data_IF_750651138455
#
_entry.id   IF_750651138455
#
_cell.length_a   1.000
_cell.length_b   1.000
_cell.length_c   1.000
_cell.angle_alpha   90.00
_cell.angle_beta   90.00
_cell.angle_gamma   90.00
#
_symmetry.space_group_name_H-M   'P 1'
#
loop_
_entity.id
_entity.type
_entity.pdbx_description
1 polymer ?
#
# COMPACT_ATOMS: atom_id res chain seq x y z
N UNK A 1 10.19 6.71 -28.96
CA UNK A 1 11.04 7.13 -27.98
C UNK A 1 10.84 8.67 -27.14
N UNK A 2 10.19 9.35 -28.22
CA UNK A 2 9.50 11.07 -27.34
C UNK A 2 7.98 10.69 -27.00
N UNK A 3 7.24 9.70 -27.60
CA UNK A 3 5.68 9.63 -27.11
C UNK A 3 6.21 9.06 -25.60
N UNK A 4 6.90 7.91 -25.41
CA UNK A 4 7.52 7.44 -23.81
C UNK A 4 8.13 7.99 -22.85
N UNK A 5 8.43 9.13 -23.01
CA UNK A 5 9.02 9.96 -22.36
C UNK A 5 8.30 10.75 -21.61
N UNK A 6 6.93 11.40 -22.55
CA UNK A 6 6.10 12.73 -22.73
C UNK A 6 5.17 11.88 -21.21
N UNK A 7 4.54 10.08 -21.86
CA UNK A 7 3.95 9.74 -20.99
C UNK A 7 4.14 9.56 -19.62
N UNK A 8 5.52 9.55 -18.75
CA UNK A 8 6.25 9.00 -17.92
C UNK A 8 6.56 10.26 -17.24
N UNK A 9 6.78 11.53 -17.73
CA UNK A 9 6.78 13.21 -16.96
C UNK A 9 5.00 13.71 -17.30
N UNK A 10 4.46 13.08 -17.56
CA UNK A 10 2.78 13.37 -17.80
C UNK A 10 2.47 12.61 -16.40
N UNK A 11 2.47 11.51 -16.24
CA UNK A 11 2.17 11.03 -14.63
C UNK A 11 2.65 11.23 -13.41
N UNK A 12 4.01 11.59 -13.61
CA UNK A 12 4.94 11.70 -12.27
C UNK A 12 4.36 13.76 -12.27
N UNK A 13 3.72 14.09 -13.14
CA UNK A 13 3.10 15.73 -13.00
C UNK A 13 2.05 16.19 -12.22
N UNK A 14 0.94 14.97 -12.81
CA UNK A 14 0.20 14.56 -12.08
C UNK A 14 -0.44 14.09 -11.05
N UNK A 15 0.80 13.31 -10.50
CA UNK A 15 0.80 12.95 -8.81
C UNK A 15 1.11 14.06 -8.33
N UNK A 16 2.24 14.77 -9.01
CA UNK A 16 2.86 16.28 -8.36
C UNK A 16 1.77 16.87 -8.11
N UNK A 17 0.72 17.03 -8.73
CA UNK A 17 -0.11 17.80 -8.99
C UNK A 17 -0.95 17.60 -8.10
N UNK A 18 -1.41 16.55 -7.51
CA UNK A 18 -2.30 15.25 -6.50
C UNK A 18 -2.06 15.89 -5.20
N UNK A 19 -0.81 15.87 -5.18
CA UNK A 19 0.07 15.95 -3.82
C UNK A 19 0.31 17.23 -3.63
N UNK A 20 0.37 18.24 -4.29
CA UNK A 20 0.67 19.65 -3.99
C UNK A 20 -0.93 20.49 -3.66
N UNK A 21 -2.23 19.79 -4.34
CA UNK A 21 -3.29 20.08 -3.80
C UNK A 21 -3.61 19.16 -2.33
N UNK A 22 -3.36 18.23 -1.90
CA UNK A 22 -3.54 18.02 -0.66
C UNK A 22 -3.14 18.39 0.16
N UNK A 23 -1.46 18.90 0.14
CA UNK A 23 -1.18 19.83 0.96
C UNK A 23 -1.44 21.28 1.11
N UNK A 24 -1.81 21.91 -0.38
CA UNK A 24 -2.74 22.67 -0.04
C UNK A 24 -3.98 23.07 0.14
N UNK A 25 -4.82 21.81 0.41
CA UNK A 25 -6.03 21.52 1.11
C UNK A 25 -6.08 21.41 2.31
N UNK A 26 -4.79 21.28 3.16
CA UNK A 26 -4.75 21.14 4.59
C UNK A 26 -4.97 19.93 4.94
N UNK A 27 -4.50 19.07 3.90
CA UNK A 27 -4.91 17.41 4.52
C UNK A 27 -3.74 16.82 5.20
N UNK A 28 -2.78 17.33 5.49
CA UNK A 28 -1.38 16.54 6.27
C UNK A 28 -1.84 18.09 7.36
N UNK A 29 -1.73 17.55 8.58
CA UNK A 29 -1.55 18.18 9.68
C UNK A 29 -0.83 17.56 10.58
N UNK A 30 0.00 18.08 11.72
CA UNK A 30 1.12 18.04 12.62
C UNK A 30 0.55 18.51 14.07
N UNK A 31 -0.86 18.97 14.09
CA UNK A 31 -1.64 19.37 15.25
C UNK A 31 -2.88 18.74 15.74
N UNK A 32 -2.87 18.42 16.69
CA UNK A 32 -3.95 17.09 17.25
C UNK A 32 -5.84 17.98 17.04
N UNK A 33 -5.87 18.91 16.55
CA UNK A 33 -7.28 20.25 16.35
C UNK A 33 -7.30 18.72 14.67
N UNK A 34 -8.66 18.51 14.60
CA UNK A 34 -9.89 18.87 13.36
C UNK A 34 -9.37 19.78 12.04
N UNK A 35 -8.90 19.19 11.23
CA UNK A 35 -9.10 20.36 9.75
C UNK A 35 -10.60 20.93 9.69
N UNK A 36 -10.36 21.76 8.51
CA UNK A 36 -11.89 22.67 8.58
C UNK A 36 -12.58 21.70 7.52
N UNK A 37 -13.69 22.17 7.76
CA UNK A 37 -14.86 20.58 6.78
C UNK A 37 -14.46 20.84 5.15
N UNK A 38 -14.41 22.02 4.75
CA UNK A 38 -13.73 22.17 3.37
C UNK A 38 -12.94 20.98 2.87
N UNK A 39 -11.85 20.44 3.70
CA UNK A 39 -11.12 19.87 3.22
C UNK A 39 -11.48 18.22 2.43
N UNK A 40 -12.21 17.39 3.24
CA UNK A 40 -13.14 16.66 2.52
C UNK A 40 -13.35 16.78 1.18
N UNK A 41 -13.96 18.15 0.89
CA UNK A 41 -14.12 18.18 -0.86
C UNK A 41 -13.42 18.53 -1.36
N UNK A 42 -12.04 19.28 -1.19
CA UNK A 42 -11.10 19.09 -2.11
C UNK A 42 -10.05 17.83 -2.30
N UNK A 43 -10.55 16.29 -1.31
CA UNK A 43 -9.94 15.20 -1.05
C UNK A 43 -10.60 14.55 -2.47
N UNK A 44 -12.01 14.67 -2.86
CA UNK A 44 -12.57 14.11 -3.56
C UNK A 44 -12.47 14.91 -5.15
N UNK A 45 -12.00 15.81 -5.33
CA UNK A 45 -10.77 16.38 -6.89
C UNK A 45 -9.89 16.03 -6.97
N UNK A 46 -9.32 15.61 -5.76
CA UNK A 46 -7.62 15.30 -6.36
C UNK A 46 -8.12 13.16 -6.70
N UNK A 47 -8.89 12.59 -6.90
CA UNK A 47 -8.79 11.98 -7.11
C UNK A 47 -8.97 11.65 -8.68
N UNK A 48 -9.40 13.05 -8.78
CA UNK A 48 -9.86 12.67 -10.55
C UNK A 48 -7.96 12.66 -11.16
N UNK A 49 -7.01 13.89 -10.97
CA UNK A 49 -5.67 13.56 -11.17
C UNK A 49 -4.80 12.56 -10.84
N UNK A 50 -5.31 11.79 -9.73
CA UNK A 50 -4.42 10.93 -9.59
C UNK A 50 -5.04 9.56 -10.28
N UNK A 51 -6.50 9.39 -10.37
CA UNK A 51 -6.67 8.32 -11.53
C UNK A 51 -6.07 9.02 -12.81
N UNK A 52 -6.24 10.01 -13.16
CA UNK A 52 -5.23 10.27 -14.56
C UNK A 52 -4.07 9.71 -14.64
N UNK A 53 -3.24 10.18 -13.77
CA UNK A 53 -1.84 9.70 -13.52
C UNK A 53 -1.61 8.11 -13.72
N UNK A 54 -2.84 7.33 -13.37
CA UNK A 54 -2.00 5.87 -13.52
C UNK A 54 -2.67 5.27 -14.71
N UNK A 55 -4.14 5.98 -15.16
CA UNK A 55 -4.35 5.73 -16.73
C UNK A 55 -2.95 6.43 -17.91
N UNK A 56 -2.86 7.45 -17.88
CA UNK A 56 -1.84 7.67 -18.53
C UNK A 56 -0.62 7.04 -18.47
N UNK A 57 -0.16 6.67 -17.08
CA UNK A 57 0.71 5.60 -17.02
C UNK A 57 0.95 4.07 -17.58
N UNK A 58 -0.49 3.78 -17.44
CA UNK A 58 -0.86 2.19 -18.17
C UNK A 58 0.05 2.00 -19.21
N UNK A 59 -0.43 2.45 -20.14
CA UNK A 59 0.22 1.81 -21.99
C UNK A 59 1.76 1.37 -21.86
N UNK A 60 2.39 2.22 -20.57
CA UNK A 60 3.63 2.49 -20.88
C UNK A 60 4.16 1.76 -19.65
N UNK A 61 5.49 0.26 -19.93
CA UNK A 61 6.10 -0.62 -18.81
C UNK A 61 6.70 0.48 -17.78
N UNK A 62 7.50 1.86 -18.38
CA UNK A 62 8.60 2.65 -17.43
C UNK A 62 7.73 3.41 -17.20
N UNK A 63 6.28 3.89 -17.65
CA UNK A 63 5.86 4.76 -16.74
C UNK A 63 4.92 3.83 -15.40
N UNK A 64 4.64 3.11 -15.41
CA UNK A 64 3.94 1.98 -14.68
C UNK A 64 5.21 1.66 -13.68
N UNK A 65 6.26 1.48 -13.88
CA UNK A 65 7.16 1.12 -13.24
C UNK A 65 7.41 1.95 -11.80
N UNK A 66 7.69 3.70 -12.71
CA UNK A 66 7.95 4.66 -11.69
C UNK A 66 7.05 5.03 -10.92
N UNK A 67 6.00 5.23 -11.34
CA UNK A 67 4.88 5.79 -10.79
C UNK A 67 4.72 4.94 -9.71
N UNK A 68 4.54 3.35 -9.63
CA UNK A 68 4.38 2.88 -8.87
C UNK A 68 5.73 2.64 -7.65
N UNK A 69 6.68 2.67 -7.81
CA UNK A 69 8.28 3.26 -7.46
C UNK A 69 7.68 4.17 -6.16
N UNK A 70 7.23 5.29 -6.99
CA UNK A 70 7.01 6.45 -6.12
C UNK A 70 6.02 6.85 -5.29
N UNK A 71 4.89 5.94 -6.08
CA UNK A 71 3.85 5.61 -4.78
C UNK A 71 4.28 4.82 -3.49
N UNK A 72 4.80 4.08 -3.86
CA UNK A 72 5.67 2.93 -2.50
C UNK A 72 6.64 3.55 -1.68
N UNK A 73 7.42 4.49 -2.43
CA UNK A 73 8.22 5.41 -1.56
C UNK A 73 7.21 6.31 -0.75
N UNK A 74 6.29 7.06 -1.41
CA UNK A 74 5.56 7.74 -0.50
C UNK A 74 4.56 7.20 0.44
N UNK A 75 4.19 6.10 0.19
CA UNK A 75 3.52 4.87 0.87
C UNK A 75 4.46 4.87 2.17
N UNK A 76 5.77 4.58 2.03
CA UNK A 76 7.32 4.28 3.59
C UNK A 76 6.91 5.56 4.23
N UNK A 77 7.03 6.68 3.55
CA UNK A 77 7.08 8.04 3.89
C UNK A 77 5.74 8.86 5.03
N UNK A 78 4.63 7.97 4.28
CA UNK A 78 3.53 7.89 5.31
C UNK A 78 3.55 7.18 6.35
N UNK A 79 4.10 6.00 6.46
CA UNK A 79 4.18 5.28 7.61
C UNK A 79 5.38 5.75 8.57
N UNK A 80 6.45 6.55 8.03
CA UNK A 80 7.48 6.68 9.05
C UNK A 80 7.32 7.67 9.62
N UNK A 81 6.34 9.05 8.78
CA UNK A 81 5.99 10.11 10.01
C UNK A 81 4.66 9.47 10.85
N UNK A 82 4.11 8.53 10.59
CA UNK A 82 3.41 8.02 11.64
C UNK A 82 3.91 7.80 12.96
N UNK A 83 5.01 7.02 12.62
CA UNK A 83 6.01 5.98 13.63
C UNK A 83 6.57 7.08 14.87
N UNK A 84 6.96 8.39 13.56
CA UNK A 84 8.10 9.72 14.29
C UNK A 84 6.98 10.26 14.79
N UNK A 85 5.86 10.75 14.09
CA UNK A 85 4.97 12.44 14.92
C UNK A 85 3.61 11.27 15.17
N UNK A 86 3.64 11.47 16.49
CA UNK A 86 2.01 11.41 16.91
C UNK A 86 1.23 12.40 16.88
N UNK A 87 1.66 13.55 16.14
CA UNK A 87 0.18 14.20 15.69
C UNK A 87 0.38 14.31 14.00
N UNK A 88 1.31 13.56 13.57
CA UNK A 88 0.96 13.36 12.34
C UNK A 88 -0.65 12.61 12.01
N UNK A 89 -1.21 13.70 11.25
CA UNK A 89 -2.61 12.88 10.86
C UNK A 89 -3.16 13.07 9.31
N UNK A 90 -3.63 12.29 8.41
CA UNK A 90 -4.11 12.49 7.42
C UNK A 90 -6.14 12.71 7.86
N UNK A 91 -5.85 14.35 7.79
CA UNK A 91 -7.50 14.91 7.77
C UNK A 91 -8.35 14.67 6.95
N UNK A 92 -8.37 13.59 6.17
CA UNK A 92 -8.94 12.95 5.03
C UNK A 92 -10.65 12.81 5.71
N UNK A 93 -10.36 11.68 6.96
CA UNK A 93 -11.72 11.64 7.68
C UNK A 93 -11.74 11.61 8.82
N UNK A 94 -12.78 11.70 9.50
CA UNK A 94 -13.23 11.22 10.87
C UNK A 94 -13.03 10.05 11.47
N UNK A 95 -11.85 9.21 11.12
CA UNK A 95 -11.43 7.75 11.79
C UNK A 95 -10.30 7.36 11.32
N UNK A 96 -9.55 6.95 12.34
CA UNK A 96 -8.48 5.95 11.87
C UNK A 96 -8.31 4.98 11.14
N UNK A 97 -9.59 4.71 10.87
CA UNK A 97 -9.64 2.92 9.97
C UNK A 97 -9.66 3.57 8.80
N UNK A 98 -9.78 4.44 7.84
CA UNK A 98 -10.21 5.41 6.68
C UNK A 98 -9.03 5.77 6.35
N UNK A 99 -7.72 5.87 7.14
CA UNK A 99 -6.47 6.40 6.83
C UNK A 99 -5.67 5.14 6.58
N UNK A 100 -5.95 4.20 7.46
CA UNK A 100 -4.99 2.91 7.29
C UNK A 100 -5.74 1.97 5.87
N UNK A 101 -7.31 2.33 5.39
CA UNK A 101 -7.52 1.64 3.37
C UNK A 101 -6.81 2.62 2.54
N UNK A 102 -6.85 3.97 2.77
CA UNK A 102 -6.26 5.03 2.08
C UNK A 102 -4.62 4.14 2.09
N UNK A 103 -4.12 4.03 2.79
CA UNK A 103 -2.68 3.81 2.96
C UNK A 103 -2.48 1.96 2.06
N UNK A 104 -3.21 1.62 3.00
CA UNK A 104 -3.45 -0.03 2.28
C UNK A 104 -3.56 -0.03 0.54
N UNK A 105 -4.60 0.73 0.33
CA UNK A 105 -4.63 1.10 -1.33
C UNK A 105 -3.74 1.99 -2.12
N UNK A 106 -3.15 2.73 -1.76
CA UNK A 106 -1.89 3.01 -2.18
C UNK A 106 -0.99 1.91 -2.37
N UNK A 107 -0.21 1.75 -1.42
CA UNK A 107 0.66 0.54 -1.17
C UNK A 107 0.19 -0.48 -2.24
N UNK A 108 -1.18 -1.40 -2.18
CA UNK A 108 -1.58 -2.10 -2.79
C UNK A 108 -1.22 -1.57 -4.71
N UNK A 109 -1.70 -0.41 -4.96
CA UNK A 109 -1.78 0.20 -6.23
C UNK A 109 -0.50 0.38 -6.71
N UNK A 110 0.90 0.12 -6.00
CA UNK A 110 1.86 0.64 -6.10
C UNK A 110 2.69 -0.91 -6.50
N UNK A 111 2.19 -1.51 -5.85
CA UNK A 111 2.71 -3.06 -6.19
C UNK A 111 1.97 -3.81 -7.09
N UNK A 112 1.00 -3.65 -7.60
CA UNK A 112 0.32 -4.18 -8.94
C UNK A 112 1.05 -3.56 -9.91
N UNK A 113 0.92 -2.04 -9.85
CA UNK A 113 2.23 -0.92 -10.95
C UNK A 113 3.70 -1.46 -10.95
N UNK A 114 3.91 -2.20 -10.25
CA UNK A 114 5.47 -2.44 -10.57
C UNK A 114 5.12 -3.82 -10.71
N UNK A 115 4.25 -4.87 -10.41
CA UNK A 115 3.75 -6.27 -11.01
C UNK A 115 3.94 -6.61 -12.44
N UNK A 116 2.82 -5.39 -12.65
CA UNK A 116 2.62 -5.49 -14.61
C UNK A 116 3.37 -5.10 -14.91
N UNK A 117 4.64 -4.00 -14.68
CA UNK A 117 5.30 -3.25 -15.56
C UNK A 117 6.65 -4.27 -15.54
N UNK A 118 7.06 -4.85 -14.35
CA UNK A 118 8.06 -5.86 -14.48
C UNK A 118 7.32 -7.31 -15.52
N UNK A 119 6.75 -7.46 -15.41
CA UNK A 119 6.15 -8.60 -16.14
C UNK A 119 6.21 -8.64 -17.67
N UNK A 120 5.99 -7.15 -18.27
CA UNK A 120 6.00 -5.97 -19.43
C UNK A 120 7.43 -5.82 -19.75
N UNK A 121 8.20 -5.61 -18.79
CA UNK A 121 9.67 -5.68 -19.26
C UNK A 121 10.48 -7.31 -19.46
N UNK A 122 10.15 -8.07 -18.99
CA UNK A 122 10.62 -9.06 -19.00
C UNK A 122 11.78 -9.54 -17.50
N UNK A 123 11.09 -9.21 -16.37
CA UNK A 123 11.83 -9.15 -14.84
C UNK A 123 11.74 -10.44 -14.71
N UNK A 124 12.94 -11.08 -14.02
CA UNK A 124 13.43 -12.49 -13.32
C UNK A 124 12.13 -12.68 -12.36
N UNK A 125 11.44 -13.94 -12.57
CA UNK A 125 10.42 -14.79 -12.05
C UNK A 125 10.63 -14.39 -10.42
N UNK A 126 11.85 -13.79 -10.18
CA UNK A 126 11.87 -13.40 -8.15
C UNK A 126 11.60 -12.09 -7.58
N UNK A 127 11.65 -11.14 -8.84
CA UNK A 127 11.39 -10.35 -8.89
C UNK A 127 9.67 -9.67 -8.50
N UNK A 128 8.78 -10.46 -9.71
CA UNK A 128 7.27 -10.56 -9.43
C UNK A 128 6.83 -11.50 -8.79
N UNK A 129 7.42 -12.42 -8.03
CA UNK A 129 6.65 -12.97 -6.61
C UNK A 129 6.60 -11.82 -5.56
N UNK A 130 7.52 -11.00 -5.10
CA UNK A 130 7.97 -9.95 -4.26
C UNK A 130 6.83 -9.68 -3.67
N UNK A 131 6.52 -8.60 -5.25
CA UNK A 131 5.04 -7.62 -5.07
C UNK A 131 3.80 -8.20 -4.90
N UNK A 132 4.05 -9.40 -5.82
CA UNK A 132 2.46 -10.25 -5.70
C UNK A 132 2.55 -11.13 -4.37
N UNK A 133 3.34 -11.57 -3.82
CA UNK A 133 3.12 -11.76 -1.94
C UNK A 133 2.84 -10.52 -1.24
N UNK A 134 3.27 -9.40 -1.20
CA UNK A 134 2.78 -8.28 -0.53
C UNK A 134 1.57 -7.79 -0.58
N UNK A 135 1.14 -8.17 -2.00
CA UNK A 135 -0.08 -7.81 -2.31
C UNK A 135 -1.15 -8.99 -2.15
N UNK A 136 -1.06 -9.96 -1.73
CA UNK A 136 -1.51 -11.11 -1.24
C UNK A 136 -1.76 -10.95 0.54
N UNK A 137 -0.50 -10.29 1.11
CA UNK A 137 -0.62 -9.65 2.49
C UNK A 137 -1.76 -8.81 2.91
N UNK A 138 -1.51 -7.62 2.29
CA UNK A 138 -1.69 -6.21 2.39
C UNK A 138 -3.38 -6.50 2.10
N UNK A 139 -4.02 -7.76 0.96
CA UNK A 139 -5.31 -8.04 0.45
C UNK A 139 -6.07 -8.50 2.39
N UNK A 140 -5.35 -9.61 2.31
CA UNK A 140 -5.68 -10.42 3.80
C UNK A 140 -5.64 -9.71 4.79
N UNK A 141 -4.92 -8.39 5.01
CA UNK A 141 -4.72 -7.69 6.58
C UNK A 141 -6.04 -6.59 5.82
N UNK A 142 -6.55 -6.23 4.92
CA UNK A 142 -7.15 -5.06 4.69
C UNK A 142 -8.32 -5.75 4.91
N UNK A 143 -8.69 -7.05 4.15
CA UNK A 143 -10.25 -8.01 4.28
C UNK A 143 -10.09 -8.05 5.89
N UNK A 144 -9.09 -8.26 6.63
CA UNK A 144 -9.14 -9.03 8.30
C UNK A 144 -9.53 -7.65 8.68
N UNK A 145 -8.61 -6.23 8.78
CA UNK A 145 -9.23 -5.06 9.29
C UNK A 145 -10.80 -4.33 9.28
N UNK A 146 -11.24 -4.55 8.09
CA UNK A 146 -12.66 -4.53 7.61
C UNK A 146 -13.62 -5.12 8.14
N UNK A 147 -13.23 -6.95 8.10
CA UNK A 147 -14.14 -7.96 9.01
C UNK A 147 -14.56 -7.44 10.66
N UNK A 148 -13.28 -6.86 11.37
CA UNK A 148 -13.12 -6.95 12.72
C UNK A 148 -13.39 -5.51 12.55
N UNK A 149 -13.44 -4.18 12.07
CA UNK A 149 -14.31 -3.16 11.95
C UNK A 149 -16.24 -3.53 12.26
N UNK A 150 -16.36 -3.99 11.16
CA UNK A 150 -17.35 -4.60 11.09
C UNK A 150 -18.42 -5.43 12.31
N UNK A 151 -17.18 -6.43 12.79
CA UNK A 151 -17.48 -7.28 13.78
C UNK A 151 -17.83 -6.59 15.29
N UNK A 152 -17.25 -5.60 15.77
CA UNK A 152 -16.98 -4.80 16.72
C UNK A 152 -18.01 -3.88 16.68
N UNK A 153 -17.66 -3.01 15.54
CA UNK A 153 -19.69 -2.35 15.04
C UNK A 153 -20.83 -2.74 15.26
N UNK A 154 -20.89 -3.68 15.35
CA UNK A 154 -22.19 -4.86 15.87
C UNK A 154 -22.39 -5.43 16.98
N UNK A 155 -21.21 -5.96 17.44
CA UNK A 155 -20.77 -6.49 18.78
C UNK A 155 -20.89 -6.08 19.77
N UNK A 156 -20.13 -4.46 19.83
CA UNK A 156 -19.56 -3.99 20.87
C UNK A 156 -20.69 -2.39 21.20
N UNK A 157 -21.75 -2.64 21.47
CA UNK A 157 -22.88 -2.03 21.77
C UNK A 157 -23.44 -2.35 22.99
N UNK A 158 -22.69 -1.47 24.02
CA UNK A 158 -23.55 -2.25 25.02
C UNK A 158 -22.28 -1.47 26.22
N UNK A 159 -22.26 -1.84 27.94
CA UNK A 159 -21.54 -1.53 28.34
C UNK A 159 -20.42 -2.61 29.08
N UNK A 160 -20.45 -3.54 28.09
CA UNK A 160 -19.66 -4.95 27.77
C UNK A 160 -17.80 -4.33 27.32
N UNK A 161 -17.80 -2.92 27.39
CA UNK A 161 -16.50 -2.47 26.56
C UNK A 161 -15.06 -3.26 27.16
N UNK A 162 -15.05 -2.89 28.64
CA UNK A 162 -13.68 -4.05 28.71
C UNK A 162 -13.55 -5.56 28.19
N UNK A 163 -14.35 -6.50 27.57
CA UNK A 163 -14.30 -7.51 27.05
C UNK A 163 -13.91 -7.19 25.46
N UNK A 164 -14.52 -6.52 24.90
CA UNK A 164 -14.73 -5.80 23.60
C UNK A 164 -12.88 -5.36 23.24
N UNK A 165 -12.29 -4.50 24.20
CA UNK A 165 -11.29 -4.32 23.90
C UNK A 165 -10.09 -4.88 24.49
N UNK A 166 -10.47 -6.12 25.07
CA UNK A 166 -9.29 -7.20 25.46
C UNK A 166 -9.05 -8.28 23.84
N UNK A 167 -10.04 -8.63 23.61
CA UNK A 167 -10.57 -9.39 22.42
C UNK A 167 -9.84 -8.67 21.50
N UNK A 168 -9.76 -7.10 20.95
CA UNK A 168 -9.86 -6.17 20.32
C UNK A 168 -7.78 -6.26 20.18
N UNK A 169 -7.49 -6.15 21.24
CA UNK A 169 -5.70 -6.16 21.68
C UNK A 169 -5.48 -7.69 21.00
N UNK A 170 -5.95 -8.64 21.40
CA UNK A 170 -5.64 -9.83 21.09
C UNK A 170 -5.65 -10.11 19.43
N UNK A 171 -6.57 -9.02 18.56
CA UNK A 171 -6.37 -9.40 17.27
C UNK A 171 -5.52 -8.65 16.42
N UNK A 172 -5.43 -7.49 17.12
CA UNK A 172 -4.56 -6.46 16.86
C UNK A 172 -2.42 -7.54 17.04
N UNK A 173 -2.44 -7.82 17.69
CA UNK A 173 -1.70 -8.58 18.21
C UNK A 173 -0.93 -9.59 17.46
N UNK A 174 -2.53 -10.65 17.37
CA UNK A 174 -2.42 -11.45 16.09
C UNK A 174 -2.09 -11.21 14.84
N UNK A 175 -2.92 -9.85 14.46
CA UNK A 175 -2.51 -9.46 13.05
C UNK A 175 -0.67 -9.05 12.95
N UNK A 176 -0.43 -8.11 13.75
CA UNK A 176 1.12 -7.93 13.53
C UNK A 176 2.12 -8.91 13.54
N UNK A 177 1.31 -9.48 14.67
CA UNK A 177 2.59 -11.09 14.24
C UNK A 177 2.22 -11.81 12.80
N UNK A 178 1.25 -12.00 12.47
CA UNK A 178 0.82 -12.64 11.47
C UNK A 178 1.48 -11.75 9.85
N UNK A 179 1.37 -10.80 10.08
CA UNK A 179 2.16 -9.67 8.85
C UNK A 179 3.63 -9.84 8.44
N UNK A 180 4.12 -10.30 9.75
CA UNK A 180 5.53 -10.49 9.96
C UNK A 180 6.17 -12.01 9.84
N UNK A 181 5.01 -12.94 10.17
CA UNK A 181 5.33 -14.74 10.04
C UNK A 181 4.86 -15.11 8.91
N UNK A 182 4.11 -14.66 8.25
CA UNK A 182 3.92 -14.66 6.62
C UNK A 182 5.18 -14.79 5.36
N UNK A 183 5.27 -13.39 5.53
CA UNK A 183 6.47 -12.78 4.70
C UNK A 183 7.75 -13.72 5.17
N UNK A 184 8.17 -13.90 6.47
CA UNK A 184 9.19 -15.11 6.94
C UNK A 184 8.91 -16.60 6.16
N UNK A 185 7.65 -16.97 6.42
CA UNK A 185 7.55 -18.39 5.88
C UNK A 185 7.62 -18.65 4.63
N UNK A 186 7.24 -17.44 3.44
CA UNK A 186 6.96 -17.46 2.29
C UNK A 186 8.44 -17.11 1.71
N UNK A 187 9.30 -16.54 2.74
CA UNK A 187 10.68 -16.22 1.96
C UNK A 187 11.89 -17.25 2.24
N UNK A 188 11.56 -18.02 3.50
CA UNK A 188 11.96 -19.30 3.55
C UNK A 188 11.27 -20.72 2.45
N UNK A 189 10.15 -20.99 2.19
CA UNK A 189 9.47 -21.71 1.10
C UNK A 189 10.68 -21.07 0.03
N UNK A 190 10.41 -20.25 -0.65
CA UNK A 190 11.15 -19.59 -1.52
C UNK A 190 12.90 -20.05 -1.50
N UNK A 191 13.31 -19.77 -0.75
CA UNK A 191 14.33 -20.67 -0.46
C UNK A 191 14.82 -21.81 -0.46
N UNK A 192 13.93 -22.74 -0.03
CA UNK A 192 13.77 -23.97 -0.17
C UNK A 192 13.73 -24.48 -1.74
N UNK A 193 13.16 -24.02 -2.20
CA UNK A 193 12.49 -24.25 -3.28
C UNK A 193 13.61 -23.49 -4.59
N UNK A 194 14.69 -22.68 -4.05
CA UNK A 194 15.59 -22.12 -4.97
C UNK A 194 16.95 -23.19 -4.77
N UNK A 195 17.28 -23.05 -3.30
CA UNK A 195 18.02 -24.08 -3.15
C UNK A 195 18.28 -25.98 -4.30
N UNK A 196 16.66 -25.79 -3.88
CA UNK A 196 16.65 -27.66 -4.50
C UNK A 196 16.30 -27.34 -6.32
N UNK A 197 16.16 -26.20 -6.58
CA UNK A 197 16.49 -25.89 -8.36
C UNK A 197 18.03 -25.75 -8.69
N UNK A 198 18.74 -25.14 -7.92
CA UNK A 198 19.97 -25.06 -8.11
C UNK A 198 20.96 -26.29 -8.08
N UNK A 199 20.74 -27.39 -7.10
CA UNK A 199 21.02 -28.80 -6.99
C UNK A 199 21.03 -29.40 -7.66
N UNK A 200 19.41 -29.61 -8.39
CA UNK A 200 19.51 -30.26 -10.08
C UNK A 200 19.96 -29.53 -10.90
N UNK A 201 20.24 -28.48 -11.30
CA UNK A 201 21.07 -27.56 -12.26
C UNK A 201 22.97 -28.15 -12.44
N UNK A 202 22.87 -28.71 -11.05
CA UNK A 202 24.42 -28.79 -10.47
C UNK A 202 24.81 -30.56 -11.28
N UNK A 203 23.49 -30.98 -10.99
CA UNK A 203 23.50 -32.62 -11.09
C UNK A 203 23.33 -32.95 -12.74
N UNK A 204 22.85 -31.70 -13.89
CA UNK A 204 22.93 -31.83 -14.75
C UNK A 204 24.18 -31.41 -15.70
N UNK A 205 24.31 -30.29 -15.36
CA UNK A 205 25.97 -30.02 -15.77
C UNK A 205 27.07 -30.79 -15.77
N UNK A 206 27.07 -31.81 -14.69
CA UNK A 206 28.09 -32.77 -14.50
C UNK A 206 28.39 -34.05 -15.33
N UNK A 207 27.04 -33.96 -16.34
CA UNK A 207 27.21 -35.18 -17.68
C UNK A 207 27.68 -34.61 -18.64
#
# INVERSE_FOLDING_TARGET
MRIALNRLTASLALLAVTLGLLAAGGFISFTDGGGPDWTFSVAKLMVIPAAAAVVVAWPEPKARLWLGIVLGVLTLLIVWEQVVNVSFRFIWVGSEAELMYFEGFVFLLSCLLVTTAGVALGAKPWLLRIPAYLIGIAAVTMTFGLLSAWFFGRSCTGEEEQGCMAAAGGLVVGMAAGIIVCPLLILVVELILWVRRRRKAAEVGSR
#
